data_IF_467143378771
#
_entry.id   IF_467143378771
#
_cell.length_a   1.000
_cell.length_b   1.000
_cell.length_c   1.000
_cell.angle_alpha   90.00
_cell.angle_beta   90.00
_cell.angle_gamma   90.00
#
_symmetry.space_group_name_H-M   'P 1'
#
loop_
_entity.id
_entity.type
_entity.pdbx_description
1 polymer ?
#
# COMPACT_ATOMS: atom_id res chain seq x y z
N UNK A 1 15.24 33.20 -23.95
CA UNK A 1 15.47 31.53 -24.54
C UNK A 1 13.71 31.50 -24.84
N UNK A 2 14.30 31.15 -25.66
CA UNK A 2 12.51 30.22 -26.14
C UNK A 2 11.63 29.30 -25.17
N UNK A 3 10.44 29.80 -25.04
CA UNK A 3 10.03 29.02 -23.49
C UNK A 3 9.71 27.63 -23.76
N UNK A 4 9.65 27.60 -25.21
CA UNK A 4 9.77 25.80 -25.16
C UNK A 4 11.91 25.15 -25.08
N UNK A 5 12.36 25.61 -25.43
CA UNK A 5 14.00 25.10 -24.91
C UNK A 5 13.98 25.32 -23.42
N UNK A 6 13.51 26.14 -22.84
CA UNK A 6 13.43 27.07 -20.93
C UNK A 6 12.65 25.61 -20.35
N UNK A 7 11.46 24.70 -20.91
CA UNK A 7 10.41 23.69 -20.59
C UNK A 7 11.05 22.54 -20.95
N UNK A 8 11.71 22.35 -22.09
CA UNK A 8 12.71 21.17 -22.52
C UNK A 8 14.01 20.82 -21.51
N UNK A 9 14.34 22.09 -20.71
CA UNK A 9 15.29 22.24 -19.92
C UNK A 9 15.40 21.79 -18.61
N UNK A 10 14.25 22.23 -17.84
CA UNK A 10 13.53 21.59 -16.64
C UNK A 10 12.86 20.40 -16.80
N UNK A 11 12.34 19.92 -17.93
CA UNK A 11 12.02 18.26 -18.15
C UNK A 11 13.40 17.96 -17.59
N UNK A 12 14.22 17.85 -18.39
CA UNK A 12 15.77 16.90 -19.20
C UNK A 12 15.97 16.88 -17.26
N UNK A 13 15.97 18.20 -17.17
CA UNK A 13 16.68 18.20 -15.36
C UNK A 13 16.46 17.28 -14.67
N UNK A 14 14.58 17.74 -14.37
CA UNK A 14 13.84 16.84 -13.38
C UNK A 14 13.56 15.22 -13.59
N UNK A 15 13.85 15.09 -15.05
CA UNK A 15 14.43 13.74 -15.53
C UNK A 15 15.89 12.89 -14.83
N UNK A 16 16.51 13.73 -14.94
CA UNK A 16 17.93 13.31 -14.41
C UNK A 16 18.13 13.24 -13.03
N UNK A 17 17.60 14.05 -12.25
CA UNK A 17 17.33 14.06 -10.70
C UNK A 17 16.61 13.08 -10.24
N UNK A 18 15.51 12.82 -10.90
CA UNK A 18 14.40 11.60 -10.45
C UNK A 18 14.87 10.65 -10.72
N UNK A 19 15.86 9.88 -12.05
CA UNK A 19 16.69 8.88 -12.25
C UNK A 19 17.58 9.00 -10.97
N UNK A 20 18.50 10.12 -10.58
CA UNK A 20 19.33 9.90 -9.33
C UNK A 20 18.57 9.26 -8.68
N UNK A 21 17.50 10.14 -8.10
CA UNK A 21 16.62 9.95 -6.51
C UNK A 21 16.10 8.30 -6.45
N UNK A 22 15.71 8.39 -7.99
CA UNK A 22 15.22 6.47 -7.96
C UNK A 22 16.17 5.37 -7.93
N UNK A 23 17.57 5.52 -8.11
CA UNK A 23 18.45 4.65 -7.84
C UNK A 23 18.92 4.93 -6.44
N UNK A 24 18.72 5.75 -5.64
CA UNK A 24 19.52 6.12 -4.09
C UNK A 24 17.89 5.08 -3.50
N UNK A 25 16.34 5.59 -3.54
CA UNK A 25 15.87 4.93 -3.10
C UNK A 25 15.58 3.44 -3.41
N UNK A 26 15.72 2.99 -4.52
CA UNK A 26 15.05 1.44 -5.34
C UNK A 26 16.86 0.89 -4.39
N UNK A 27 17.59 0.95 -4.20
CA UNK A 27 18.87 0.47 -3.74
C UNK A 27 19.30 0.68 -2.09
N UNK A 28 18.98 1.79 -1.43
CA UNK A 28 18.37 1.64 -0.30
C UNK A 28 17.42 0.75 0.38
N UNK A 29 17.40 -0.22 0.69
CA UNK A 29 16.50 -0.92 1.32
C UNK A 29 16.09 0.12 2.44
N UNK A 30 14.09 -0.03 2.64
CA UNK A 30 13.14 0.51 3.81
C UNK A 30 13.07 2.55 3.22
N UNK A 31 14.24 2.70 2.04
CA UNK A 31 13.53 3.71 1.88
C UNK A 31 12.52 4.39 0.53
N UNK A 32 11.72 3.42 0.67
CA UNK A 32 10.47 3.96 -0.40
C UNK A 32 10.11 5.07 -1.00
N UNK A 33 9.96 5.17 -2.31
CA UNK A 33 9.54 6.40 -3.57
C UNK A 33 8.47 7.15 -3.16
N UNK A 34 7.80 6.32 -2.13
CA UNK A 34 6.33 7.20 -1.78
C UNK A 34 6.82 8.50 -0.74
N UNK A 35 7.23 7.81 0.10
CA UNK A 35 8.53 9.25 1.01
C UNK A 35 8.99 10.17 0.38
N UNK A 36 9.65 9.92 -1.03
CA UNK A 36 10.46 10.76 -1.86
C UNK A 36 9.31 11.79 -2.28
N UNK A 37 8.11 11.12 -2.76
CA UNK A 37 7.27 12.31 -3.53
C UNK A 37 6.82 12.95 -2.69
N UNK A 38 6.22 12.60 -1.41
CA UNK A 38 5.23 13.23 -0.40
C UNK A 38 6.53 14.08 0.35
N UNK A 39 7.94 14.37 0.17
CA UNK A 39 8.88 15.10 0.40
C UNK A 39 8.61 16.24 -0.81
N UNK A 40 8.77 15.75 -2.01
CA UNK A 40 8.74 16.64 -3.32
C UNK A 40 7.43 17.36 -3.18
N UNK A 41 6.27 16.94 -2.99
CA UNK A 41 5.04 17.25 -2.90
C UNK A 41 4.72 18.66 -2.34
N UNK A 42 5.35 18.22 -0.60
CA UNK A 42 5.35 19.09 0.25
C UNK A 42 6.35 20.54 0.53
N UNK A 43 7.33 19.99 -0.08
CA UNK A 43 8.26 20.80 -0.66
C UNK A 43 7.85 21.93 -1.64
N UNK A 44 6.83 21.52 -3.03
CA UNK A 44 6.10 22.49 -3.90
C UNK A 44 6.17 23.48 -4.09
N UNK A 45 5.31 24.24 -2.59
CA UNK A 45 5.34 25.76 -2.50
C UNK A 45 6.17 26.24 -2.54
N UNK A 46 7.28 25.58 -1.52
CA UNK A 46 8.97 26.32 -1.63
C UNK A 46 9.54 26.24 -2.93
N UNK A 47 9.09 25.15 -3.84
CA UNK A 47 9.82 24.75 -4.80
C UNK A 47 9.31 26.09 -5.86
N UNK A 48 8.17 26.56 -6.02
CA UNK A 48 7.52 27.31 -6.96
C UNK A 48 8.31 28.58 -6.40
N UNK A 49 8.04 29.22 -5.45
CA UNK A 49 8.47 30.18 -4.67
C UNK A 49 10.29 31.11 -5.26
N UNK A 50 10.79 29.77 -4.90
CA UNK A 50 12.16 29.92 -5.70
C UNK A 50 12.11 29.56 -7.37
N UNK A 51 10.96 29.72 -8.40
CA UNK A 51 10.77 29.75 -9.54
C UNK A 51 10.82 28.01 -10.59
N UNK A 52 11.09 27.30 -9.73
CA UNK A 52 10.79 25.84 -10.08
C UNK A 52 9.73 25.28 -10.87
N UNK A 53 9.03 24.81 -11.86
CA UNK A 53 7.64 24.87 -12.61
C UNK A 53 6.90 23.47 -11.38
N UNK A 54 5.97 23.61 -11.54
CA UNK A 54 5.49 22.60 -10.56
C UNK A 54 5.75 21.10 -11.56
N UNK A 55 5.32 21.38 -13.05
CA UNK A 55 5.83 20.32 -13.57
C UNK A 55 7.11 19.41 -13.79
N UNK A 56 8.30 20.32 -13.64
CA UNK A 56 9.39 19.40 -12.92
C UNK A 56 9.61 18.53 -11.55
N UNK A 57 8.76 19.13 -10.69
CA UNK A 57 8.16 18.19 -9.33
C UNK A 57 7.72 17.24 -10.17
N UNK A 58 6.47 17.16 -10.72
CA UNK A 58 5.97 15.73 -11.29
C UNK A 58 7.07 15.24 -11.86
N UNK A 59 7.71 15.86 -12.98
CA UNK A 59 9.04 14.91 -13.86
C UNK A 59 9.68 14.34 -12.76
N UNK A 60 10.42 15.18 -11.76
CA UNK A 60 11.16 14.15 -10.51
C UNK A 60 10.30 12.75 -10.49
N UNK A 61 9.03 13.04 -9.87
CA UNK A 61 8.10 12.13 -8.90
C UNK A 61 8.18 10.90 -10.09
N UNK A 62 7.63 10.90 -11.17
CA UNK A 62 7.45 10.17 -12.25
C UNK A 62 8.47 9.49 -12.37
N UNK A 63 9.76 9.93 -12.92
CA UNK A 63 11.49 9.79 -13.15
C UNK A 63 11.71 8.32 -11.86
N UNK A 64 11.60 9.12 -10.31
CA UNK A 64 12.22 8.29 -9.62
C UNK A 64 11.13 6.80 -9.09
N UNK A 65 9.37 7.38 -9.12
CA UNK A 65 9.10 6.04 -9.24
C UNK A 65 9.54 4.98 -9.85
N UNK A 66 9.34 5.45 -11.01
CA UNK A 66 9.66 4.11 -12.61
C UNK A 66 11.22 3.63 -12.36
N UNK A 67 12.28 4.69 -12.02
CA UNK A 67 13.68 3.65 -11.59
C UNK A 67 13.46 3.12 -10.64
N UNK A 68 13.09 3.51 -9.37
CA UNK A 68 12.64 2.78 -7.84
C UNK A 68 12.19 1.42 -8.17
N UNK A 69 10.66 1.29 -8.94
CA UNK A 69 10.58 -0.12 -9.37
C UNK A 69 11.09 -1.50 -9.80
N UNK A 70 12.48 -0.53 -10.72
CA UNK A 70 13.37 -1.42 -11.25
C UNK A 70 14.25 -2.11 -10.32
N UNK A 71 14.89 -1.43 -8.97
CA UNK A 71 15.97 -1.81 -8.70
C UNK A 71 15.55 -1.60 -7.26
N UNK A 72 14.42 -1.76 -6.83
CA UNK A 72 13.98 -1.98 -5.36
C UNK A 72 13.96 -3.24 -5.19
N UNK A 73 14.09 -4.48 -5.67
CA UNK A 73 13.99 -5.91 -6.11
C UNK A 73 15.72 -5.99 -6.20
N UNK A 74 16.82 -5.81 -5.94
CA UNK A 74 18.09 -5.83 -5.48
C UNK A 74 18.44 -6.16 -4.42
N UNK A 75 17.81 -4.84 -3.57
CA UNK A 75 18.51 -5.33 -2.09
C UNK A 75 17.47 -6.17 -1.29
N UNK A 76 16.26 -6.64 -1.61
CA UNK A 76 15.33 -7.67 -1.53
C UNK A 76 16.11 -8.96 -1.69
N UNK A 77 16.46 -9.08 -2.96
CA UNK A 77 16.68 -10.60 -3.40
C UNK A 77 18.23 -10.66 -3.20
N UNK A 78 19.24 -9.98 -2.60
CA UNK A 78 20.91 -9.86 -2.74
C UNK A 78 21.14 -9.74 -1.27
N UNK A 79 20.64 -8.89 -0.31
CA UNK A 79 20.69 -8.85 0.86
C UNK A 79 19.75 -9.71 1.87
N UNK A 80 18.32 -9.61 0.74
CA UNK A 80 17.65 -10.06 2.21
C UNK A 80 16.69 -9.44 2.94
N UNK A 81 16.86 -7.81 2.38
CA UNK A 81 15.96 -6.97 3.21
C UNK A 81 14.96 -6.07 2.24
N UNK A 82 13.91 -7.01 2.35
CA UNK A 82 12.64 -6.09 1.56
C UNK A 82 11.79 -5.53 1.80
N UNK A 83 11.59 -4.56 1.26
CA UNK A 83 10.55 -3.25 1.74
C UNK A 83 9.03 -4.21 1.70
N UNK A 84 8.78 -3.59 2.38
CA UNK A 84 6.94 -3.81 3.24
C UNK A 84 5.91 -4.87 1.88
N UNK A 85 5.95 -4.09 0.63
CA UNK A 85 5.49 -4.57 -0.23
C UNK A 85 6.22 -5.68 -1.02
N UNK A 86 7.32 -6.08 -0.62
CA UNK A 86 8.27 -7.39 -0.95
C UNK A 86 7.64 -8.63 -0.30
N UNK A 87 7.46 -8.70 1.00
CA UNK A 87 7.61 -9.52 2.02
C UNK A 87 6.95 -10.75 1.96
N UNK A 88 5.83 -11.09 0.74
CA UNK A 88 5.51 -11.78 -0.01
C UNK A 88 6.62 -13.24 -0.92
N UNK A 89 7.31 -11.85 -1.47
CA UNK A 89 8.09 -11.95 -2.56
C UNK A 89 9.55 -12.47 -2.52
N UNK A 90 9.51 -12.58 -0.86
CA UNK A 90 10.50 -12.97 -0.30
C UNK A 90 10.93 -14.51 -0.36
N UNK A 91 9.96 -15.60 -0.25
CA UNK A 91 10.10 -16.83 0.08
C UNK A 91 10.63 -17.22 -1.59
N UNK A 92 10.13 -17.09 -2.55
CA UNK A 92 10.77 -17.12 -3.93
C UNK A 92 12.51 -16.50 -4.45
N UNK A 93 12.18 -15.56 -3.54
CA UNK A 93 13.60 -14.73 -3.59
C UNK A 93 14.53 -15.30 -3.38
N UNK A 94 14.52 -15.67 -1.63
CA UNK A 94 15.10 -16.70 -0.99
C UNK A 94 15.79 -18.23 -1.43
N UNK A 95 14.80 -18.87 -2.20
CA UNK A 95 15.12 -19.68 -2.52
C UNK A 95 16.17 -19.97 -3.83
N UNK A 96 16.01 -18.69 -4.55
CA UNK A 96 16.34 -18.23 -5.57
C UNK A 96 18.03 -17.98 -5.24
N UNK A 97 18.51 -17.17 -4.62
CA UNK A 97 19.40 -16.91 -3.74
C UNK A 97 20.11 -18.10 -2.88
N UNK A 98 19.34 -19.30 -2.56
CA UNK A 98 20.46 -20.56 -2.38
C UNK A 98 20.54 -21.61 -2.98
N UNK A 99 19.87 -21.12 -4.82
CA UNK A 99 20.62 -21.73 -5.39
C UNK A 99 21.68 -21.13 -6.73
N UNK A 100 21.94 -19.95 -6.05
CA UNK A 100 22.43 -19.49 -6.79
C UNK A 100 22.54 -18.93 -7.96
N UNK A 101 20.71 -18.57 -8.26
CA UNK A 101 20.24 -17.73 -9.06
C UNK A 101 19.50 -16.42 -8.80
N UNK A 102 20.50 -15.94 -7.72
CA UNK A 102 19.52 -14.34 -7.59
C UNK A 102 19.62 -13.39 -8.50
N UNK A 103 20.64 -13.85 -9.16
CA UNK A 103 21.06 -12.32 -10.45
C UNK A 103 19.10 -13.19 -11.65
N UNK A 104 19.04 -14.27 -11.71
CA UNK A 104 18.01 -14.67 -12.76
C UNK A 104 16.74 -13.75 -11.76
N UNK A 105 16.56 -13.97 -10.62
CA UNK A 105 15.33 -13.46 -9.76
C UNK A 105 15.60 -11.98 -10.27
N UNK A 106 16.23 -11.12 -9.97
CA UNK A 106 16.09 -9.87 -10.51
C UNK A 106 15.97 -9.14 -12.00
N UNK A 107 16.31 -10.19 -12.69
CA UNK A 107 16.23 -10.30 -14.24
C UNK A 107 14.91 -10.30 -14.56
N UNK A 108 13.92 -11.34 -13.72
CA UNK A 108 12.44 -11.74 -13.89
C UNK A 108 11.45 -10.59 -13.47
N UNK A 109 11.78 -9.88 -12.47
CA UNK A 109 11.53 -8.59 -11.39
C UNK A 109 11.76 -7.60 -12.20
N UNK A 110 13.03 -7.30 -12.77
CA UNK A 110 12.72 -6.24 -14.13
C UNK A 110 11.80 -6.46 -15.36
N UNK A 111 12.22 -7.63 -15.84
CA UNK A 111 11.31 -7.70 -17.01
C UNK A 111 9.65 -8.02 -16.47
N UNK A 112 9.06 -7.98 -15.10
CA UNK A 112 7.71 -7.46 -14.56
C UNK A 112 7.43 -6.27 -14.51
N UNK A 113 8.38 -5.62 -13.63
CA UNK A 113 8.52 -3.92 -14.10
C UNK A 113 8.32 -3.12 -15.64
N UNK A 114 8.81 -4.17 -16.78
CA UNK A 114 9.13 -3.55 -18.03
C UNK A 114 7.52 -3.87 -18.43
N UNK A 115 7.19 -4.87 -18.40
CA UNK A 115 5.61 -5.26 -18.75
C UNK A 115 4.60 -4.57 -18.08
N UNK A 116 5.20 -4.58 -16.54
CA UNK A 116 4.05 -3.24 -15.90
C UNK A 116 3.50 -2.02 -16.49
N UNK A 117 5.14 -1.58 -16.62
CA UNK A 117 5.11 -0.57 -17.31
C UNK A 117 4.58 -0.16 -19.05
N UNK A 118 4.54 -1.15 -19.51
CA UNK A 118 4.02 -1.65 -21.01
C UNK A 118 2.49 -1.18 -20.75
N UNK A 119 2.02 -2.26 -19.76
CA UNK A 119 0.55 -2.48 -19.69
C UNK A 119 0.04 -1.48 -19.02
N UNK A 120 0.57 -0.59 -18.79
CA UNK A 120 0.08 0.64 -17.71
C UNK A 120 -0.44 1.61 -18.87
N UNK A 121 0.18 1.84 -19.97
CA UNK A 121 -0.25 2.85 -21.13
C UNK A 121 -1.62 2.17 -21.62
N UNK A 122 -1.67 0.97 -22.14
CA UNK A 122 -3.08 0.93 -22.38
C UNK A 122 -4.04 0.84 -21.44
N UNK A 123 -3.42 0.54 -20.23
CA UNK A 123 -4.68 0.80 -19.11
C UNK A 123 -5.22 2.29 -18.39
N UNK A 124 -4.15 2.63 -19.02
CA UNK A 124 -4.32 4.51 -18.96
C UNK A 124 -5.10 5.31 -19.92
N UNK A 125 -5.29 4.52 -20.87
CA UNK A 125 -5.75 5.19 -21.52
C UNK A 125 -7.34 4.70 -21.47
N UNK A 126 -7.66 3.34 -21.20
CA UNK A 126 -9.23 2.81 -20.58
C UNK A 126 -9.44 3.75 -19.33
N UNK A 127 -8.39 3.42 -18.30
CA UNK A 127 -9.19 4.38 -17.10
C UNK A 127 -9.54 5.73 -17.07
N UNK A 128 -8.40 6.88 -18.12
CA UNK A 128 -9.12 7.68 -18.99
C UNK A 128 -10.28 7.48 -19.75
N UNK A 129 -11.02 7.24 -20.32
CA UNK A 129 -11.74 6.83 -21.01
C UNK A 129 -13.10 7.01 -19.88
N UNK A 130 -13.09 5.66 -18.71
CA UNK A 130 -14.04 5.33 -18.10
C UNK A 130 -14.16 6.53 -17.04
N UNK A 131 -13.24 7.29 -16.95
CA UNK A 131 -13.06 8.13 -15.28
C UNK A 131 -13.10 9.55 -15.38
N UNK A 132 -12.55 9.90 -16.69
CA UNK A 132 -12.77 11.10 -17.35
C UNK A 132 -13.69 11.96 -17.88
N UNK A 133 -13.60 12.96 -17.47
CA UNK A 133 -15.07 13.69 -17.97
C UNK A 133 -15.42 14.25 -19.41
N UNK A 134 -14.00 14.10 -20.35
CA UNK A 134 -14.49 14.61 -21.83
C UNK A 134 -13.06 13.88 -22.38
N UNK A 135 -13.02 12.93 -23.07
CA UNK A 135 -14.11 11.63 -24.33
C UNK A 135 -14.91 10.64 -23.30
N UNK A 136 -14.72 11.32 -22.19
CA UNK A 136 -14.89 9.79 -20.85
C UNK A 136 -16.26 9.64 -20.26
N UNK A 137 -16.54 8.28 -19.45
CA UNK A 137 -17.93 8.34 -19.17
C UNK A 137 -17.98 9.30 -17.84
N UNK A 138 -17.21 9.72 -17.24
CA UNK A 138 -17.61 10.43 -16.08
C UNK A 138 -17.65 10.10 -14.80
N UNK A 139 -17.43 8.36 -14.81
CA UNK A 139 -18.08 7.60 -14.15
C UNK A 139 -16.94 8.20 -12.60
N UNK A 140 -15.94 8.85 -12.59
CA UNK A 140 -15.51 9.29 -11.15
C UNK A 140 -16.48 10.26 -10.43
N UNK A 141 -16.98 11.23 -11.04
CA UNK A 141 -17.92 12.19 -10.58
C UNK A 141 -19.13 11.14 -9.37
N UNK A 142 -20.04 10.48 -10.14
CA UNK A 142 -20.45 9.41 -9.76
C UNK A 142 -20.15 8.15 -9.03
N UNK A 143 -18.91 7.85 -8.42
CA UNK A 143 -18.44 7.00 -7.95
C UNK A 143 -17.89 7.58 -6.80
N UNK A 144 -17.64 9.02 -6.70
CA UNK A 144 -16.65 9.71 -5.72
C UNK A 144 -17.51 9.46 -4.58
N UNK A 145 -19.06 9.98 -4.75
CA UNK A 145 -20.00 10.29 -3.48
C UNK A 145 -20.32 8.34 -2.71
N UNK A 146 -20.15 7.70 -3.57
CA UNK A 146 -19.93 6.00 -2.88
C UNK A 146 -18.83 5.52 -2.35
N UNK A 147 -18.03 6.08 -2.60
CA UNK A 147 -16.39 5.49 -2.35
C UNK A 147 -16.39 5.45 -0.80
N UNK A 148 -16.79 6.53 -0.03
CA UNK A 148 -16.52 5.71 1.31
C UNK A 148 -17.77 4.56 1.63
N UNK A 149 -18.51 4.51 1.22
CA UNK A 149 -19.43 3.31 1.09
C UNK A 149 -19.17 2.15 0.65
N UNK A 150 -18.42 2.02 -0.65
CA UNK A 150 -17.87 0.87 -1.32
C UNK A 150 -16.34 0.32 -0.42
N UNK A 151 -15.17 1.63 0.65
CA UNK A 151 -14.27 1.36 1.31
C UNK A 151 -15.06 0.40 2.28
N UNK A 152 -16.16 1.05 3.11
CA UNK A 152 -16.96 0.16 4.01
C UNK A 152 -16.75 -1.06 3.91
N UNK A 153 -17.92 -1.46 3.06
CA UNK A 153 -18.08 -2.78 2.15
C UNK A 153 -17.32 -3.46 2.56
N UNK A 154 -16.16 -2.90 1.07
CA UNK A 154 -15.06 -3.93 0.96
C UNK A 154 -14.28 -4.24 2.44
N UNK A 155 -14.21 -3.45 3.34
CA UNK A 155 -13.24 -3.45 4.65
C UNK A 155 -14.31 -4.30 5.48
N UNK A 156 -15.68 -4.47 5.60
CA UNK A 156 -16.47 -5.08 6.24
C UNK A 156 -16.81 -6.30 6.07
N UNK A 157 -16.77 -6.58 4.06
CA UNK A 157 -16.39 -7.82 3.99
C UNK A 157 -15.02 -8.79 4.22
N UNK A 158 -14.08 -8.12 4.09
CA UNK A 158 -12.60 -8.46 4.58
C UNK A 158 -13.02 -9.30 6.31
N UNK A 159 -13.64 -8.17 6.70
CA UNK A 159 -13.31 -8.29 8.29
C UNK A 159 -14.27 -9.74 8.57
N UNK A 160 -15.72 -9.61 7.56
CA UNK A 160 -16.39 -10.30 7.69
C UNK A 160 -15.70 -11.80 7.42
N UNK A 161 -15.09 -12.04 6.45
CA UNK A 161 -14.77 -13.20 5.57
C UNK A 161 -13.37 -13.39 6.52
N UNK A 162 -12.41 -13.10 7.32
CA UNK A 162 -11.56 -13.13 8.12
C UNK A 162 -11.27 -14.56 8.59
N UNK A 163 -10.50 -15.40 8.64
CA UNK A 163 -10.25 -16.79 8.69
C UNK A 163 -9.24 -16.87 10.06
N UNK A 164 -8.83 -15.96 10.34
CA UNK A 164 -7.60 -16.54 11.22
C UNK A 164 -8.00 -16.61 12.70
N UNK A 165 -7.73 -17.47 12.80
CA UNK A 165 -7.75 -18.07 14.57
C UNK A 165 -6.60 -18.08 15.18
N UNK A 166 -6.95 -17.53 16.63
CA UNK A 166 -6.34 -16.59 17.34
C UNK A 166 -6.57 -16.91 18.70
N UNK A 167 -5.75 -17.17 19.45
CA UNK A 167 -5.45 -17.39 21.02
C UNK A 167 -6.30 -16.31 22.04
N UNK A 168 -7.15 -16.64 23.00
CA UNK A 168 -7.27 -15.06 23.63
C UNK A 168 -7.26 -15.36 25.25
N UNK A 169 -6.07 -14.22 25.72
CA UNK A 169 -6.00 -14.23 27.75
C UNK A 169 -7.25 -15.22 28.13
N UNK A 170 -6.76 -15.86 29.22
CA UNK A 170 -7.11 -17.24 30.02
C UNK A 170 -8.67 -16.75 31.23
N UNK A 171 -8.61 -15.10 31.12
CA UNK A 171 -9.44 -15.03 32.06
C UNK A 171 -10.72 -14.42 31.19
N UNK A 172 -11.00 -14.17 29.71
CA UNK A 172 -11.74 -13.85 29.20
C UNK A 172 -12.25 -15.21 28.36
N UNK A 173 -11.41 -16.34 28.42
CA UNK A 173 -12.00 -17.62 28.29
C UNK A 173 -12.67 -18.35 29.18
N UNK A 174 -12.11 -18.01 30.54
CA UNK A 174 -13.63 -18.11 31.91
C UNK A 174 -14.86 -17.43 31.34
N UNK A 175 -14.85 -16.17 31.37
CA UNK A 175 -15.84 -15.10 30.99
C UNK A 175 -16.96 -15.88 29.43
N UNK A 176 -16.27 -16.27 28.81
CA UNK A 176 -17.05 -16.18 27.32
C UNK A 176 -17.29 -18.04 27.29
N UNK A 177 -17.00 -18.69 28.21
CA UNK A 177 -17.35 -20.39 28.13
C UNK A 177 -18.68 -20.46 28.02
N UNK A 178 -19.22 -19.85 28.09
CA UNK A 178 -21.56 -20.03 28.05
C UNK A 178 -21.69 -19.08 26.99
N UNK A 179 -21.24 -18.63 26.09
CA UNK A 179 -21.73 -17.97 25.18
C UNK A 179 -21.25 -18.73 23.40
N UNK A 180 -22.19 -19.94 23.53
CA UNK A 180 -22.36 -20.22 22.31
C UNK A 180 -23.81 -21.10 22.07
N UNK A 181 -24.12 -20.42 20.78
CA UNK A 181 -25.23 -20.48 20.61
C UNK A 181 -25.88 -21.08 19.16
N UNK A 182 -26.36 -22.51 19.77
CA UNK A 182 -26.55 -23.41 18.51
C UNK A 182 -27.25 -22.84 17.60
N UNK A 183 -26.96 -23.12 16.43
CA UNK A 183 -28.38 -23.16 15.12
C UNK A 183 -29.53 -24.13 15.32
N UNK A 184 -30.49 -23.82 15.25
CA UNK A 184 -31.85 -24.47 15.33
C UNK A 184 -31.88 -25.26 14.03
N UNK A 185 -31.48 -24.59 12.93
CA UNK A 185 -31.15 -25.12 11.75
C UNK A 185 -29.78 -25.48 11.37
N UNK A 186 -29.37 -26.40 10.28
CA UNK A 186 -28.32 -25.87 9.61
C UNK A 186 -28.28 -24.96 8.47
N UNK A 187 -27.46 -24.18 8.41
CA UNK A 187 -27.34 -23.28 7.31
C UNK A 187 -26.38 -23.81 6.25
N UNK A 188 -26.79 -23.88 5.20
CA UNK A 188 -25.67 -24.46 4.40
C UNK A 188 -25.67 -23.62 3.15
N UNK A 189 -24.74 -22.04 2.70
CA UNK A 189 -24.47 -21.42 1.85
C UNK A 189 -23.74 -22.05 1.02
N UNK A 190 -24.62 -22.45 -0.46
CA UNK A 190 -23.89 -23.07 -1.49
C UNK A 190 -24.03 -22.19 -2.89
N UNK A 191 -23.21 -21.35 -3.10
CA UNK A 191 -22.97 -20.56 -4.18
C UNK A 191 -22.35 -21.24 -5.34
N UNK A 192 -23.00 -21.82 -6.81
CA UNK A 192 -22.44 -22.27 -7.67
C UNK A 192 -21.53 -20.87 -8.10
N UNK A 193 -20.48 -20.87 -8.70
CA UNK A 193 -19.73 -20.30 -9.16
C UNK A 193 -18.87 -20.98 -10.95
N UNK A 194 -19.86 -21.34 -11.23
CA UNK A 194 -19.27 -22.30 -12.46
C UNK A 194 -18.69 -23.63 -12.08
N UNK A 195 -17.09 -23.69 -12.61
CA UNK A 195 -16.51 -24.83 -11.97
C UNK A 195 -16.21 -24.85 -10.75
N UNK A 196 -16.36 -23.76 -9.48
CA UNK A 196 -15.87 -23.64 -8.11
C UNK A 196 -17.02 -23.36 -7.33
N UNK A 197 -17.19 -24.20 -6.46
CA UNK A 197 -18.57 -24.31 -5.94
C UNK A 197 -18.23 -23.94 -4.61
N UNK A 198 -18.37 -22.72 -3.65
CA UNK A 198 -18.35 -22.28 -2.79
C UNK A 198 -19.05 -22.78 -1.51
N UNK A 199 -18.84 -23.66 -0.77
CA UNK A 199 -19.55 -24.22 0.25
C UNK A 199 -19.60 -23.83 1.71
N UNK A 200 -20.19 -23.27 2.25
CA UNK A 200 -19.52 -23.12 3.81
C UNK A 200 -21.08 -23.60 4.72
N UNK A 201 -20.36 -23.80 5.67
CA UNK A 201 -21.57 -24.77 6.91
C UNK A 201 -21.11 -23.80 7.85
N UNK A 202 -22.45 -23.23 8.25
CA UNK A 202 -22.66 -22.75 9.65
C UNK A 202 -23.40 -24.24 10.97
N UNK A 203 -22.84 -24.56 11.40
CA UNK A 203 -23.29 -25.51 12.26
C UNK A 203 -23.96 -24.33 14.05
N UNK A 204 -22.73 -23.64 14.34
CA UNK A 204 -23.42 -22.89 15.59
C UNK A 204 -22.82 -21.73 15.22
N UNK A 205 -23.10 -20.34 16.08
CA UNK A 205 -22.33 -19.25 16.24
C UNK A 205 -21.67 -19.42 17.29
N UNK A 206 -20.46 -20.05 17.36
CA UNK A 206 -19.42 -19.53 18.16
C UNK A 206 -19.04 -18.69 18.90
N UNK A 207 -19.29 -18.18 19.57
CA UNK A 207 -18.85 -16.86 20.60
C UNK A 207 -17.91 -16.40 21.88
N UNK A 208 -17.22 -17.89 22.04
CA UNK A 208 -16.42 -17.99 22.74
C UNK A 208 -14.89 -17.46 22.70
N UNK A 209 -14.39 -16.91 22.89
CA UNK A 209 -12.91 -16.19 22.91
C UNK A 209 -11.71 -17.14 23.46
N UNK A 210 -12.12 -18.39 23.30
CA UNK A 210 -10.87 -19.77 23.57
C UNK A 210 -9.38 -19.56 22.80
N UNK A 211 -8.71 -20.61 23.44
CA UNK A 211 -7.61 -20.94 22.66
C UNK A 211 -6.99 -20.82 21.12
N UNK A 212 -8.36 -20.74 20.59
CA UNK A 212 -8.26 -21.18 19.39
C UNK A 212 -9.32 -20.87 18.52
N UNK A 213 -9.67 -19.33 18.80
CA UNK A 213 -10.99 -18.50 18.54
C UNK A 213 -11.12 -17.61 17.18
N UNK A 214 -11.84 -18.17 16.60
CA UNK A 214 -12.70 -17.00 15.09
C UNK A 214 -12.96 -15.57 15.56
N UNK A 215 -13.68 -15.87 16.39
CA UNK A 215 -14.20 -14.18 16.69
C UNK A 215 -13.30 -13.70 17.56
N UNK A 216 -11.90 -13.98 18.03
CA UNK A 216 -11.08 -13.34 18.49
C UNK A 216 -10.42 -13.10 17.39
N UNK A 217 -9.83 -13.78 16.24
CA UNK A 217 -9.60 -13.11 14.96
C UNK A 217 -10.47 -11.76 14.70
N UNK A 218 -11.49 -11.95 14.45
CA UNK A 218 -12.55 -10.95 13.85
C UNK A 218 -12.72 -9.75 14.27
N UNK A 219 -12.78 -9.63 15.77
CA UNK A 219 -12.41 -8.45 17.03
C UNK A 219 -10.82 -8.11 17.07
N UNK A 220 -9.43 -8.73 16.57
CA UNK A 220 -8.17 -8.24 16.07
C UNK A 220 -8.48 -7.64 14.99
N UNK A 221 -9.10 -7.66 14.17
CA UNK A 221 -8.98 -7.18 12.64
C UNK A 221 -10.27 -5.80 12.77
N UNK A 222 -11.19 -6.25 13.28
CA UNK A 222 -11.89 -4.97 13.34
C UNK A 222 -11.14 -4.15 14.42
N UNK A 223 -10.08 -4.01 15.22
CA UNK A 223 -9.31 -3.36 16.44
C UNK A 223 -8.92 -2.77 15.62
N UNK A 224 -7.92 -3.25 14.95
CA UNK A 224 -6.66 -2.61 14.01
C UNK A 224 -7.70 -1.82 12.97
N UNK A 225 -8.23 -1.97 12.00
CA UNK A 225 -8.85 -1.53 11.36
C UNK A 225 -9.90 -0.11 12.40
N UNK A 226 -10.13 0.04 12.94
CA UNK A 226 -10.64 1.30 14.19
C UNK A 226 -9.42 2.11 14.11
N UNK A 227 -8.07 1.43 14.71
CA UNK A 227 -6.87 1.92 15.61
C UNK A 227 -6.37 2.78 14.29
N UNK A 228 -6.22 1.78 12.93
CA UNK A 228 -5.82 2.56 12.09
C UNK A 228 -6.77 3.74 11.34
N UNK A 229 -8.12 3.31 11.45
CA UNK A 229 -8.76 4.56 10.86
C UNK A 229 -8.65 6.27 11.93
N UNK A 230 -8.70 5.58 12.98
CA UNK A 230 -8.24 6.27 13.93
C UNK A 230 -6.89 7.21 13.86
N UNK A 231 -5.95 6.45 13.34
CA UNK A 231 -5.08 7.51 13.14
C UNK A 231 -4.30 8.17 12.01
N UNK A 232 -5.20 7.55 10.84
CA UNK A 232 -5.79 8.42 9.50
C UNK A 232 -6.30 9.43 10.05
N UNK A 233 -7.32 9.41 10.85
CA UNK A 233 -7.78 10.93 11.50
C UNK A 233 -7.07 11.47 12.02
N UNK A 234 -6.24 11.30 12.58
CA UNK A 234 -5.46 12.12 14.27
C UNK A 234 -4.53 12.34 13.12
N UNK A 235 -3.66 11.57 12.27
CA UNK A 235 -2.50 12.48 11.44
C UNK A 235 -3.34 14.07 10.11
N UNK A 236 -4.52 13.46 9.69
CA UNK A 236 -5.52 14.93 9.11
C UNK A 236 -5.93 16.03 9.57
N UNK A 237 -5.92 16.16 10.78
CA UNK A 237 -7.02 16.91 11.75
C UNK A 237 -5.86 17.47 12.95
N UNK A 238 -4.93 16.61 13.30
CA UNK A 238 -4.09 17.41 14.07
C UNK A 238 -3.33 18.81 13.71
N UNK A 239 -2.74 19.61 14.02
CA UNK A 239 -2.02 20.87 13.57
C UNK A 239 -0.93 20.47 13.78
N UNK A 240 0.51 19.98 12.73
CA UNK A 240 1.18 20.26 13.18
C UNK A 240 1.70 21.16 13.10
N UNK A 241 2.94 21.42 13.89
CA UNK A 241 4.00 22.32 13.63
C UNK A 241 5.36 21.91 13.18
N UNK A 242 6.26 22.76 11.88
CA UNK A 242 7.56 21.78 12.08
C UNK A 242 8.68 22.39 12.78
N UNK A 243 9.31 21.78 13.55
CA UNK A 243 10.28 22.11 14.14
C UNK A 243 11.34 23.22 13.55
N UNK A 244 11.56 22.73 12.38
CA UNK A 244 11.91 23.77 11.34
C UNK A 244 11.57 24.98 10.52
N UNK A 245 10.04 25.22 10.83
CA UNK A 245 9.54 26.17 10.81
C UNK A 245 8.93 25.87 9.09
N UNK A 246 8.94 24.69 8.85
CA UNK A 246 8.46 24.30 7.60
C UNK A 246 6.90 24.85 7.27
N UNK A 247 6.52 25.55 6.18
CA UNK A 247 4.96 26.07 6.04
C UNK A 247 4.07 25.25 5.56
N UNK A 248 2.96 25.07 5.99
CA UNK A 248 2.28 23.40 6.14
C UNK A 248 2.69 21.72 6.47
N UNK A 249 3.50 22.31 7.45
CA UNK A 249 3.94 20.66 7.47
C UNK A 249 2.47 19.80 8.40
N UNK A 250 2.21 19.07 7.48
CA UNK A 250 1.58 17.95 8.07
C UNK A 250 1.78 17.01 8.75
N UNK A 251 0.80 16.09 9.70
CA UNK A 251 1.32 14.71 10.23
C UNK A 251 1.93 14.00 9.20
N UNK A 252 1.27 13.62 7.97
CA UNK A 252 1.60 12.71 6.83
C UNK A 252 3.08 12.39 6.90
N UNK A 253 3.53 13.43 6.32
CA UNK A 253 5.85 13.39 6.79
C UNK A 253 5.87 12.41 7.35
N UNK A 254 5.79 12.77 8.81
CA UNK A 254 6.48 11.64 9.88
C UNK A 254 5.90 10.66 10.10
N UNK A 255 4.59 10.80 9.76
CA UNK A 255 3.58 9.46 9.69
C UNK A 255 4.12 8.40 8.86
N UNK A 256 4.33 8.52 7.79
CA UNK A 256 4.69 7.97 6.80
C UNK A 256 6.37 7.40 6.71
N UNK A 257 7.15 8.52 7.11
CA UNK A 257 8.46 8.01 7.12
C UNK A 257 8.86 7.16 8.58
N UNK A 258 7.61 7.31 9.45
CA UNK A 258 8.00 6.67 10.75
C UNK A 258 7.05 5.32 10.54
N UNK A 259 6.30 5.03 9.64
CA UNK A 259 5.14 3.33 9.64
C UNK A 259 6.11 3.07 8.49
N UNK A 260 6.78 3.29 7.03
CA UNK A 260 7.66 2.66 6.35
C UNK A 260 9.05 2.61 6.43
N UNK A 261 9.42 3.74 6.99
CA UNK A 261 10.50 3.45 7.59
C UNK A 261 10.98 2.41 8.87
N UNK A 262 10.33 2.37 10.22
CA UNK A 262 10.79 1.99 11.12
C UNK A 262 10.73 0.28 11.37
N UNK A 263 9.52 0.05 10.33
CA UNK A 263 8.87 -1.40 10.23
C UNK A 263 10.19 -1.79 9.57
N UNK A 264 10.40 -1.99 8.39
CA UNK A 264 11.88 -2.25 7.86
C UNK A 264 13.13 -2.25 8.83
N UNK A 265 13.21 -1.59 9.71
CA UNK A 265 14.47 -1.43 10.31
C UNK A 265 13.86 -2.33 11.77
N UNK A 266 12.90 -2.93 12.03
CA UNK A 266 12.35 -3.63 13.40
C UNK A 266 12.99 -4.94 12.68
N UNK A 267 12.36 -5.47 11.64
CA UNK A 267 12.36 -6.70 11.05
C UNK A 267 13.91 -7.10 10.37
N UNK A 268 14.89 -6.25 10.83
CA UNK A 268 16.01 -6.77 10.58
C UNK A 268 17.31 -7.34 12.12
N UNK A 269 16.26 -6.91 13.27
CA UNK A 269 16.50 -7.18 14.49
C UNK A 269 15.70 -8.44 15.22
N UNK A 270 14.51 -8.62 14.65
CA UNK A 270 14.20 -10.05 15.23
C UNK A 270 14.64 -11.47 14.69
#
# INVERSE_FOLDING_TARGET
>A
MDPWLLDFGWLIASFIFGVFLGCLTGLIPGFHVNNVALIALSLSPIAVGIGIPLDAVAGIIVACGTVHTFLNYIPSALVGAPDDNMALALLPGHRMLISGQAAQGVAYSARGSQMGMLMSIPLLVVARLLFGDNPGLGLYEASRDQLPWLLLFISAFLILTETTRLPWPEWSQKATQKLNFPLKKRVEFNIPLGKFSFRRRYDSIDLRLGASSRMAGILVATSYFLLTGFYGWAVFELPARSPVGIPSASLLFPSLAGLFGIANLIDIYV
#
